data_IF_697794324065
#
_entry.id   IF_697794324065
#
_cell.length_a   1.000
_cell.length_b   1.000
_cell.length_c   1.000
_cell.angle_alpha   90.00
_cell.angle_beta   90.00
_cell.angle_gamma   90.00
#
_symmetry.space_group_name_H-M   'P 1'
#
loop_
_entity.id
_entity.type
_entity.pdbx_description
1 polymer ?
#
# COMPACT_ATOMS: atom_id res chain seq x y z
N UNK A 1 -8.31 0.83 -8.15
CA UNK A 1 -6.94 1.14 -8.13
C UNK A 1 -6.30 0.39 -9.32
N UNK A 2 -6.12 0.50 -10.45
CA UNK A 2 -5.38 -0.67 -11.21
C UNK A 2 -3.34 0.15 -10.85
N UNK A 3 -2.49 -0.84 -10.82
CA UNK A 3 -0.99 -1.02 -10.91
C UNK A 3 -0.83 -1.04 -11.75
N UNK A 4 0.28 0.15 -12.34
CA UNK A 4 0.58 0.50 -13.78
C UNK A 4 2.15 -0.42 -13.55
N UNK A 5 3.05 0.59 -12.70
CA UNK A 5 4.12 0.08 -12.47
C UNK A 5 4.48 -0.19 -11.33
N UNK A 6 5.68 -1.03 -11.12
CA UNK A 6 6.26 -1.24 -9.43
C UNK A 6 7.66 -1.34 -9.76
N UNK A 7 8.42 -0.56 -9.00
CA UNK A 7 9.46 -0.22 -8.95
C UNK A 7 10.01 -1.00 -7.61
N UNK A 8 11.35 -1.22 -7.50
CA UNK A 8 11.78 -2.10 -6.11
C UNK A 8 13.18 -2.05 -6.31
N UNK A 9 13.98 -1.29 -5.64
CA UNK A 9 14.90 -0.81 -4.76
C UNK A 9 16.21 -1.42 -3.93
N UNK A 10 16.49 -2.64 -3.58
CA UNK A 10 17.01 -3.09 -2.40
C UNK A 10 15.97 -3.19 -1.32
N UNK A 11 14.80 -3.57 -1.76
CA UNK A 11 13.60 -4.11 -0.81
C UNK A 11 13.60 -5.12 -0.80
N UNK A 12 13.20 -6.01 0.22
CA UNK A 12 12.81 -7.53 1.12
C UNK A 12 14.10 -8.06 0.59
N UNK A 13 12.94 -9.35 -0.75
CA UNK A 13 14.13 -10.00 -1.10
C UNK A 13 14.74 -9.95 -2.88
N UNK A 14 13.99 -8.51 -3.11
CA UNK A 14 15.34 -8.00 -3.94
C UNK A 14 16.86 -6.89 -4.09
N UNK A 15 17.42 -7.34 -4.33
CA UNK A 15 18.63 -7.23 -3.90
C UNK A 15 18.82 -5.59 -4.81
N UNK A 16 18.92 -5.60 -6.10
CA UNK A 16 18.95 -4.82 -7.10
C UNK A 16 17.23 -3.99 -7.29
N UNK A 17 17.63 -2.93 -8.18
CA UNK A 17 16.75 -2.58 -8.90
C UNK A 17 15.72 -3.48 -9.72
N UNK A 18 14.25 -3.38 -9.32
CA UNK A 18 14.03 -4.67 -10.29
C UNK A 18 12.58 -3.80 -10.32
N UNK A 19 11.55 -3.88 -11.88
CA UNK A 19 10.70 -3.14 -12.35
C UNK A 19 9.98 -4.12 -13.18
N UNK A 20 8.45 -4.23 -12.21
CA UNK A 20 7.19 -5.08 -13.10
C UNK A 20 6.52 -4.31 -13.61
N UNK A 21 6.28 -4.47 -14.64
CA UNK A 21 4.97 -3.31 -15.61
C UNK A 21 4.04 -4.19 -15.73
N UNK A 22 2.69 -4.34 -15.25
CA UNK A 22 1.81 -4.64 -14.91
C UNK A 22 0.64 -3.78 -16.26
N UNK A 23 1.38 -3.03 -17.22
CA UNK A 23 0.49 -3.27 -18.40
C UNK A 23 0.43 -3.82 -19.68
N UNK A 24 1.60 -4.32 -19.70
CA UNK A 24 1.90 -5.89 -20.50
C UNK A 24 0.45 -6.74 -20.33
N UNK A 25 0.00 -6.73 -19.25
CA UNK A 25 -1.20 -7.92 -19.13
C UNK A 25 -2.48 -7.40 -20.02
N UNK A 26 -2.75 -8.10 -21.02
CA UNK A 26 -4.25 -7.44 -21.87
C UNK A 26 -5.54 -8.14 -21.20
N UNK A 27 -5.10 -8.98 -20.19
CA UNK A 27 -6.61 -9.67 -19.44
C UNK A 27 -6.69 -9.34 -17.82
N UNK A 28 -6.19 -8.23 -17.74
CA UNK A 28 -6.52 -8.03 -16.08
C UNK A 28 -6.28 -8.54 -15.19
N UNK A 29 -6.03 -10.39 -15.37
CA UNK A 29 -5.52 -11.34 -14.39
C UNK A 29 -4.38 -11.77 -14.39
N UNK A 30 -3.39 -11.92 -13.83
CA UNK A 30 -2.43 -12.61 -13.64
C UNK A 30 -1.37 -13.41 -12.90
N UNK A 31 -0.78 -14.48 -12.96
CA UNK A 31 -0.23 -15.54 -12.11
C UNK A 31 1.26 -14.66 -11.72
N UNK A 32 1.45 -14.62 -10.30
CA UNK A 32 2.47 -14.51 -9.58
C UNK A 32 3.33 -16.32 -9.19
N UNK A 33 4.52 -16.80 -10.29
CA UNK A 33 4.68 -17.95 -10.10
C UNK A 33 6.26 -17.88 -9.37
N UNK A 34 6.52 -18.42 -8.68
CA UNK A 34 7.85 -19.26 -8.21
C UNK A 34 8.05 -19.86 -7.38
N UNK A 35 9.34 -20.13 -6.56
CA UNK A 35 9.92 -21.31 -5.18
C UNK A 35 9.37 -20.49 -3.89
N UNK A 36 9.59 -21.03 -3.18
CA UNK A 36 9.24 -20.37 -1.52
C UNK A 36 10.40 -20.18 -1.58
N UNK A 37 10.11 -18.36 -1.08
CA UNK A 37 11.29 -17.42 -0.45
C UNK A 37 11.79 -16.48 -2.07
N UNK A 38 11.29 -16.76 -2.86
CA UNK A 38 11.90 -16.08 -4.36
C UNK A 38 10.88 -14.36 -4.15
N UNK A 39 10.28 -13.84 -3.49
CA UNK A 39 10.09 -12.50 -3.38
C UNK A 39 8.49 -12.19 -3.53
N UNK A 40 7.57 -13.24 -3.89
CA UNK A 40 6.38 -13.25 -4.59
C UNK A 40 5.36 -12.15 -3.53
N UNK A 41 5.54 -12.31 -1.92
CA UNK A 41 4.85 -11.61 -0.91
C UNK A 41 5.49 -10.31 -0.92
N UNK A 42 6.87 -10.42 -1.30
CA UNK A 42 7.48 -8.86 -1.39
C UNK A 42 6.69 -7.68 -2.39
N UNK A 43 6.38 -8.26 -3.73
CA UNK A 43 5.82 -7.42 -4.44
C UNK A 43 4.40 -7.02 -3.94
N UNK A 44 3.74 -7.41 -3.05
CA UNK A 44 2.16 -6.77 -2.26
C UNK A 44 3.05 -6.08 -0.93
N UNK A 45 3.88 -6.76 -0.69
CA UNK A 45 4.15 -5.63 0.30
C UNK A 45 5.06 -4.37 0.23
N UNK A 46 5.38 -4.54 -0.75
CA UNK A 46 6.02 -2.88 -1.73
C UNK A 46 4.94 -2.06 -2.39
N UNK A 47 3.75 -2.59 -2.73
CA UNK A 47 2.81 -2.10 -2.84
C UNK A 47 2.05 -1.22 -1.77
N UNK A 48 1.87 -1.81 -0.71
CA UNK A 48 1.26 -1.69 0.21
C UNK A 48 2.09 -0.69 0.81
N UNK A 49 3.78 -0.63 1.20
CA UNK A 49 4.44 -0.01 1.84
C UNK A 49 4.69 1.89 0.92
N UNK A 50 4.94 1.44 -0.53
CA UNK A 50 4.35 3.10 -1.46
C UNK A 50 3.12 3.15 -1.18
N UNK A 51 2.08 2.92 -0.80
CA UNK A 51 0.86 3.55 -0.69
C UNK A 51 0.62 4.24 0.71
N UNK A 52 1.10 3.44 2.25
CA UNK A 52 0.86 3.36 3.30
C UNK A 52 1.91 3.33 4.14
N UNK A 53 3.08 3.03 3.68
CA UNK A 53 4.32 3.30 4.96
C UNK A 53 3.93 1.45 5.58
N UNK A 54 3.53 0.78 5.55
CA UNK A 54 3.16 -0.38 5.90
C UNK A 54 3.25 -1.58 5.04
N UNK A 55 3.69 -2.80 5.62
CA UNK A 55 3.60 -4.31 5.00
C UNK A 55 2.56 -4.93 4.91
N UNK A 56 1.98 -5.58 3.95
CA UNK A 56 1.12 -6.41 3.92
C UNK A 56 0.21 -7.20 5.04
N UNK A 57 1.48 -7.69 6.09
CA UNK A 57 1.37 -8.47 6.86
C UNK A 57 0.94 -7.73 8.07
N UNK A 58 1.13 -6.53 8.01
CA UNK A 58 1.06 -5.37 9.42
C UNK A 58 2.56 -5.41 10.44
N UNK A 59 3.41 -6.30 10.54
CA UNK A 59 4.41 -7.35 11.56
C UNK A 59 5.94 -6.73 11.08
N UNK A 60 5.62 -6.26 9.75
CA UNK A 60 7.28 -5.45 9.94
C UNK A 60 7.36 -3.92 9.19
N UNK A 61 8.32 -3.46 10.62
CA UNK A 61 8.15 -1.99 9.91
C UNK A 61 9.11 -1.68 8.79
N UNK A 62 8.80 -0.71 8.27
CA UNK A 62 9.78 -0.23 6.83
C UNK A 62 11.28 0.10 7.15
N UNK A 63 11.85 0.18 7.65
CA UNK A 63 12.66 0.15 8.54
C UNK A 63 14.01 -1.60 8.37
N UNK A 64 12.65 -2.49 8.03
CA UNK A 64 13.41 -3.94 8.04
C UNK A 64 13.24 -4.37 6.65
N UNK A 65 12.48 -2.94 5.98
CA UNK A 65 12.52 -3.39 4.47
C UNK A 65 13.20 -3.73 3.69
N UNK A 66 14.78 -3.11 4.09
CA UNK A 66 15.83 -3.08 3.22
C UNK A 66 16.23 -4.30 2.81
N UNK A 67 16.62 -4.60 1.77
CA UNK A 67 17.39 -5.84 1.56
C UNK A 67 18.99 -6.61 2.31
N UNK A 68 18.76 -7.32 2.75
CA UNK A 68 20.03 -8.14 3.68
C UNK A 68 21.00 -8.13 2.75
N UNK A 69 20.94 -8.59 1.26
CA UNK A 69 21.70 -8.69 -0.03
C UNK A 69 22.09 -7.82 -1.02
N UNK A 70 21.15 -6.83 -0.58
CA UNK A 70 21.94 -5.16 -1.22
C UNK A 70 23.27 -4.72 -0.83
N UNK A 71 23.96 -4.13 -2.21
CA UNK A 71 25.47 -3.68 -1.61
C UNK A 71 24.54 -2.47 -0.88
N UNK A 72 25.87 -2.34 -0.18
CA UNK A 72 26.15 -0.87 0.75
C UNK A 72 25.49 0.30 0.21
N UNK A 73 25.71 0.42 -0.97
CA UNK A 73 25.52 1.84 -1.95
C UNK A 73 24.07 1.88 -2.84
N UNK A 74 23.82 0.55 -2.72
CA UNK A 74 22.71 0.52 -3.47
C UNK A 74 21.53 1.22 -2.90
N UNK A 75 20.67 2.00 -3.28
CA UNK A 75 19.61 2.99 -2.54
C UNK A 75 18.08 2.16 -2.20
N UNK A 76 17.74 2.12 -1.13
CA UNK A 76 16.47 1.70 -1.04
C UNK A 76 15.15 2.21 -1.13
N UNK A 77 14.60 2.09 -2.21
CA UNK A 77 13.37 2.36 -2.16
C UNK A 77 11.90 2.15 -2.75
N UNK A 78 10.89 2.40 -3.13
CA UNK A 78 9.59 1.74 -3.64
C UNK A 78 9.11 3.10 -4.99
N UNK A 79 8.62 2.39 -5.77
CA UNK A 79 7.93 3.80 -6.30
C UNK A 79 7.31 2.67 -7.37
N UNK A 80 5.71 3.43 -6.91
CA UNK A 80 4.69 2.82 -7.47
C UNK A 80 3.83 3.72 -8.45
N UNK A 81 3.75 3.27 -9.72
CA UNK A 81 2.76 4.01 -11.08
C UNK A 81 1.61 3.52 -11.06
N UNK A 82 0.46 4.02 -10.78
CA UNK A 82 -0.97 3.65 -11.00
C UNK A 82 -2.09 4.33 -11.24
N UNK A 83 -3.44 3.88 -11.40
CA UNK A 83 -4.56 4.55 -12.25
C UNK A 83 -5.58 4.44 -11.20
N UNK A 84 -6.55 5.46 -10.87
CA UNK A 84 -7.44 5.42 -10.20
C UNK A 84 -8.48 6.60 -10.87
N UNK A 85 -9.42 6.38 -10.66
CA UNK A 85 -10.90 7.10 -11.19
C UNK A 85 -10.40 7.55 -12.78
N UNK A 86 -9.77 7.04 -13.70
CA UNK A 86 -8.71 7.56 -15.05
C UNK A 86 -7.69 8.42 -14.83
N UNK A 87 -7.00 9.01 -13.50
CA UNK A 87 -6.43 9.40 -12.99
C UNK A 87 -5.09 9.07 -13.43
N UNK A 88 -3.64 8.96 -13.75
CA UNK A 88 -2.79 8.32 -13.40
C UNK A 88 -1.96 9.33 -11.78
N UNK A 89 -1.15 8.40 -11.13
CA UNK A 89 -0.65 9.15 -10.26
C UNK A 89 1.03 8.17 -9.72
N UNK A 90 1.81 8.72 -9.19
CA UNK A 90 3.42 7.92 -8.71
C UNK A 90 3.28 8.51 -7.09
N UNK A 91 3.40 7.08 -7.11
CA UNK A 91 4.29 7.02 -5.21
C UNK A 91 5.57 6.72 -5.28
N UNK A 92 6.75 7.70 -4.48
CA UNK A 92 7.76 6.81 -4.53
C UNK A 92 8.24 7.17 -2.95
N UNK A 93 8.60 6.12 -2.19
CA UNK A 93 9.12 6.27 -0.85
C UNK A 93 9.66 5.47 -0.39
N UNK A 94 10.61 6.01 0.53
CA UNK A 94 11.77 4.70 0.98
C UNK A 94 11.42 5.24 2.64
N UNK A 95 12.79 3.74 3.27
CA UNK A 95 12.78 3.88 4.72
C UNK A 95 13.14 4.59 4.87
N UNK A 96 13.93 4.97 6.53
CA UNK A 96 15.18 4.95 7.04
C UNK A 96 16.26 4.19 6.66
N UNK A 97 17.41 4.29 6.17
CA UNK A 97 18.13 3.34 5.98
C UNK A 97 19.70 3.73 6.43
N UNK A 98 21.08 3.17 6.26
CA UNK A 98 22.35 3.67 6.04
C UNK A 98 22.76 3.55 4.69
N UNK A 99 23.11 4.17 3.72
CA UNK A 99 24.23 4.27 2.21
C UNK A 99 25.48 4.35 2.77
N UNK A 100 26.59 3.73 2.19
CA UNK A 100 27.93 4.08 1.91
C UNK A 100 28.03 4.65 0.62
N UNK A 101 28.87 5.66 0.72
CA UNK A 101 29.30 6.31 -0.20
C UNK A 101 30.82 6.31 0.11
N UNK A 102 31.40 6.15 -1.43
CA UNK A 102 32.88 6.81 -1.65
C UNK A 102 32.61 8.12 -2.14
N UNK A 103 33.72 8.58 -1.14
CA UNK A 103 34.09 10.11 -1.29
C UNK A 103 35.76 9.73 -2.38
N UNK A 104 35.42 10.99 -3.33
CA UNK A 104 36.72 11.38 -4.35
C UNK A 104 38.04 11.04 -3.97
N UNK A 105 38.19 11.06 -2.66
CA UNK A 105 39.11 10.94 -1.96
C UNK A 105 39.93 9.49 -1.81
N UNK A 106 38.56 8.31 -1.54
CA UNK A 106 38.68 6.84 -1.86
C UNK A 106 38.25 7.02 -0.25
N UNK A 107 37.83 7.59 -0.07
CA UNK A 107 37.64 7.16 1.76
C UNK A 107 35.88 7.02 1.79
N UNK A 108 35.28 6.17 2.47
CA UNK A 108 34.28 5.46 2.55
C UNK A 108 33.46 6.25 3.99
N UNK A 109 32.42 6.63 3.72
CA UNK A 109 31.03 7.19 4.61
C UNK A 109 29.80 6.68 4.25
N UNK A 110 29.94 6.56 5.96
CA UNK A 110 27.87 6.14 5.86
C UNK A 110 27.46 7.20 6.22
N UNK A 111 26.05 7.12 5.00
CA UNK A 111 25.26 8.50 5.24
C UNK A 111 23.95 8.12 5.45
N UNK A 112 23.09 8.45 6.56
CA UNK A 112 22.35 8.34 7.15
C UNK A 112 21.11 8.86 6.21
N UNK A 113 20.06 8.17 5.28
CA UNK A 113 18.75 8.76 4.51
C UNK A 113 17.66 8.74 5.06
N UNK A 114 17.22 9.78 5.37
CA UNK A 114 16.13 9.41 5.84
C UNK A 114 14.42 8.89 5.13
N UNK A 115 13.77 8.37 5.75
CA UNK A 115 12.39 8.21 5.39
C UNK A 115 11.68 9.55 4.71
N UNK A 116 11.72 8.91 3.69
CA UNK A 116 10.53 10.08 2.54
C UNK A 116 9.82 9.59 1.96
N UNK A 117 8.74 9.97 1.54
CA UNK A 117 7.67 10.12 0.15
C UNK A 117 7.19 11.01 -0.29
N UNK A 118 6.93 10.60 -1.91
CA UNK A 118 6.51 12.14 -2.31
C UNK A 118 5.48 11.14 -4.00
N UNK A 119 4.37 12.12 -3.84
CA UNK A 119 3.53 11.93 -4.70
C UNK A 119 3.36 13.16 -6.01
N UNK A 120 3.42 12.24 -7.18
CA UNK A 120 3.45 12.73 -8.16
C UNK A 120 1.80 12.86 -8.62
N UNK A 121 1.41 14.00 -8.92
CA UNK A 121 0.04 14.31 -9.35
C UNK A 121 0.00 13.81 -10.65
N UNK A 122 -1.87 14.00 -11.23
CA UNK A 122 -1.61 13.46 -12.62
C UNK A 122 -1.16 14.46 -13.61
N UNK A 123 -1.23 16.21 -13.63
CA UNK A 123 -0.45 16.69 -14.00
C UNK A 123 0.49 17.01 -13.90
N UNK A 124 1.30 16.07 -13.68
CA UNK A 124 3.24 15.57 -13.06
C UNK A 124 3.71 16.98 -12.31
N UNK A 125 2.59 17.79 -11.41
CA UNK A 125 3.02 18.14 -10.45
C UNK A 125 4.01 17.31 -9.08
N UNK A 126 4.82 17.46 -8.41
CA UNK A 126 4.96 16.97 -7.02
C UNK A 126 4.19 17.38 -5.73
N UNK A 127 2.87 16.39 -4.78
CA UNK A 127 2.51 17.40 -3.76
C UNK A 127 3.15 18.16 -3.36
N UNK A 128 3.12 19.56 -2.72
CA UNK A 128 4.39 19.86 -2.48
C UNK A 128 4.33 20.33 -0.48
N UNK A 129 3.25 18.81 -0.04
CA UNK A 129 3.02 18.84 1.76
C UNK A 129 4.33 18.08 1.97
N UNK A 130 4.29 18.13 3.57
CA UNK A 130 4.86 17.40 4.43
C UNK A 130 4.94 15.72 4.59
N UNK A 131 5.16 15.09 5.03
CA UNK A 131 5.13 13.26 5.02
C UNK A 131 3.62 12.60 5.75
N UNK A 132 3.09 13.81 6.22
CA UNK A 132 1.78 12.96 7.10
C UNK A 132 0.82 13.59 6.50
N UNK A 133 0.64 15.18 5.52
CA UNK A 133 -0.08 15.18 4.49
C UNK A 133 0.03 14.67 3.45
N UNK A 134 0.89 14.30 2.89
CA UNK A 134 1.25 12.96 1.63
C UNK A 134 0.13 12.45 1.88
N UNK A 135 0.65 11.48 3.09
CA UNK A 135 -0.23 10.04 3.67
C UNK A 135 -1.51 9.97 3.61
N UNK A 136 -1.98 11.42 4.38
CA UNK A 136 -3.22 11.74 3.90
C UNK A 136 -3.72 11.66 3.28
N UNK A 137 -3.39 12.19 1.69
CA UNK A 137 -3.80 12.93 0.31
C UNK A 137 -3.46 11.25 0.10
N UNK A 138 -2.62 10.57 0.11
CA UNK A 138 -2.78 9.19 -0.56
C UNK A 138 -4.07 8.76 -0.48
N UNK A 139 -4.25 8.17 1.57
CA UNK A 139 -5.48 7.42 2.09
C UNK A 139 -6.80 8.25 1.04
N UNK A 140 -6.95 9.80 1.02
CA UNK A 140 -8.09 10.50 0.27
C UNK A 140 -8.29 9.95 -0.88
N UNK A 141 -6.87 10.50 -1.80
CA UNK A 141 -7.24 9.70 -3.47
C UNK A 141 -8.22 8.34 -2.99
N UNK A 142 -7.61 7.30 -2.84
CA UNK A 142 -7.78 5.81 -2.33
C UNK A 142 -9.47 5.20 -1.68
N UNK A 143 -9.47 6.24 -0.81
CA UNK A 143 -10.89 6.51 -0.05
C UNK A 143 -10.69 5.47 0.97
N UNK A 144 -9.38 4.75 0.96
CA UNK A 144 -9.19 3.65 1.74
C UNK A 144 -7.97 3.83 3.09
N UNK A 145 -8.33 3.06 3.92
CA UNK A 145 -7.16 2.99 4.72
C UNK A 145 -5.80 1.80 4.66
N UNK A 146 -5.11 2.12 5.48
CA UNK A 146 -4.32 1.03 4.85
C UNK A 146 -4.57 -0.76 5.49
N UNK A 147 -5.90 -0.68 6.85
CA UNK A 147 -6.21 -2.24 7.21
C UNK A 147 -7.40 -2.16 6.10
N UNK A 148 -7.92 -1.12 5.59
CA UNK A 148 -8.73 -1.84 4.78
C UNK A 148 -8.47 -2.19 3.56
N UNK A 149 -7.48 -1.74 3.00
CA UNK A 149 -6.65 -1.57 1.55
C UNK A 149 -6.28 -3.38 1.75
N UNK A 150 -5.69 -3.40 2.88
CA UNK A 150 -5.08 -5.02 2.64
C UNK A 150 -6.01 -6.37 3.40
N UNK A 151 -7.18 -5.72 3.94
CA UNK A 151 -8.63 -6.60 3.85
C UNK A 151 -9.51 -6.52 2.32
N UNK A 152 -9.14 -5.61 1.51
CA UNK A 152 -10.29 -5.80 0.25
C UNK A 152 -9.33 -5.64 -1.11
N UNK A 153 -7.80 -5.31 -0.72
CA UNK A 153 -7.27 -5.39 -2.31
C UNK A 153 -6.18 -6.55 -2.24
N UNK A 154 -5.48 -6.90 -0.92
CA UNK A 154 -4.95 -8.06 -0.76
C UNK A 154 -5.37 -9.27 0.07
N UNK A 155 -6.08 -9.99 -0.54
CA UNK A 155 -6.05 -11.39 0.51
C UNK A 155 -4.93 -12.03 0.33
N UNK A 156 -3.95 -11.87 1.80
CA UNK A 156 -2.77 -12.84 1.75
C UNK A 156 -3.07 -14.39 2.11
N UNK A 157 -2.20 -15.02 2.03
CA UNK A 157 -2.23 -16.37 1.33
C UNK A 157 -2.83 -17.32 3.00
N UNK A 158 -3.84 -17.50 3.22
CA UNK A 158 -5.06 -18.20 3.88
C UNK A 158 -5.93 -17.48 4.69
N UNK A 159 -5.78 -16.17 4.16
CA UNK A 159 -7.16 -15.20 5.12
C UNK A 159 -8.25 -15.51 4.13
N UNK A 160 -8.23 -15.65 3.11
CA UNK A 160 -9.21 -16.09 2.09
C UNK A 160 -10.16 -17.50 2.80
N UNK A 161 -9.48 -18.51 3.06
CA UNK A 161 -10.16 -19.40 4.04
C UNK A 161 -10.63 -18.73 5.21
N UNK A 162 -9.70 -18.26 6.35
CA UNK A 162 -10.54 -17.14 7.13
C UNK A 162 -12.22 -16.44 6.64
N UNK A 163 -11.91 -15.82 5.37
CA UNK A 163 -13.23 -15.28 5.75
C UNK A 163 -14.31 -16.51 5.04
N UNK A 164 -13.71 -17.23 4.44
CA UNK A 164 -14.60 -18.47 4.40
C UNK A 164 -15.45 -18.96 5.33
N UNK A 165 -14.37 -19.32 7.04
CA UNK A 165 -14.35 -20.48 8.15
C UNK A 165 -15.32 -19.06 8.91
N UNK A 166 -15.36 -17.67 8.49
CA UNK A 166 -15.77 -16.52 9.53
C UNK A 166 -17.19 -16.28 9.74
N UNK A 167 -17.83 -16.93 10.91
CA UNK A 167 -18.97 -16.43 10.89
C UNK A 167 -19.81 -15.42 10.42
N UNK A 168 -20.92 -15.98 9.88
CA UNK A 168 -22.09 -14.84 9.26
C UNK A 168 -21.71 -13.55 9.55
N UNK A 169 -22.20 -12.99 10.98
CA UNK A 169 -21.68 -11.41 11.62
C UNK A 169 -20.55 -10.96 11.10
N UNK A 170 -19.34 -11.47 11.46
CA UNK A 170 -18.02 -10.75 11.02
C UNK A 170 -18.09 -10.96 9.65
N UNK A 171 -18.81 -11.80 8.72
CA UNK A 171 -18.48 -12.01 7.40
C UNK A 171 -19.48 -10.88 6.85
N UNK A 172 -20.05 -10.70 7.29
CA UNK A 172 -21.51 -9.20 6.61
C UNK A 172 -20.72 -8.08 7.21
N UNK A 173 -19.97 -7.77 8.39
CA UNK A 173 -18.94 -6.85 8.47
C UNK A 173 -18.03 -6.73 7.76
N UNK A 174 -17.38 -7.54 7.16
CA UNK A 174 -16.65 -7.61 6.22
C UNK A 174 -16.45 -6.78 4.82
N UNK A 175 -17.85 -7.52 4.72
CA UNK A 175 -18.58 -7.22 3.26
C UNK A 175 -19.01 -5.14 3.24
N UNK A 176 -19.97 -5.71 4.45
CA UNK A 176 -20.51 -4.01 4.67
C UNK A 176 -19.19 -2.97 4.25
N UNK A 177 -17.78 -2.99 5.10
CA UNK A 177 -16.67 -2.48 5.24
C UNK A 177 -16.47 -2.13 3.95
N UNK A 178 -16.06 -3.64 2.54
CA UNK A 178 -15.85 -3.56 1.32
C UNK A 178 -16.86 -3.05 0.33
N UNK A 179 -18.25 -3.00 0.56
CA UNK A 179 -18.93 -2.38 -0.03
C UNK A 179 -19.24 -1.16 0.30
N UNK A 180 -18.90 -0.59 1.32
CA UNK A 180 -19.72 0.49 2.10
C UNK A 180 -20.78 1.17 2.28
N UNK A 181 -21.82 -0.25 2.39
CA UNK A 181 -22.81 -0.26 2.93
C UNK A 181 -23.04 0.18 4.18
N UNK A 182 -21.74 0.38 5.41
CA UNK A 182 -21.92 1.35 6.41
C UNK A 182 -23.30 2.39 6.64
N UNK A 183 -23.19 3.40 5.01
CA UNK A 183 -24.08 4.53 4.64
C UNK A 183 -25.34 4.60 4.49
N UNK A 184 -25.85 3.10 3.82
CA UNK A 184 -27.11 2.26 4.29
C UNK A 184 -27.19 2.37 5.67
N UNK A 185 -26.70 1.46 6.44
CA UNK A 185 -27.04 1.08 7.99
C UNK A 185 -27.53 2.23 8.70
N UNK A 186 -26.72 3.63 8.43
CA UNK A 186 -26.59 4.66 9.07
C UNK A 186 -27.77 5.51 8.99
N UNK A 187 -28.24 5.62 7.86
CA UNK A 187 -29.99 6.30 7.06
C UNK A 187 -30.63 5.26 7.83
N UNK A 188 -30.64 3.84 7.92
CA UNK A 188 -32.05 3.30 8.31
C UNK A 188 -31.54 3.39 10.01
N UNK A 189 -30.72 3.49 10.85
CA UNK A 189 -30.82 3.92 12.04
C UNK A 189 -31.40 5.08 12.45
N UNK A 190 -30.72 6.36 11.85
CA UNK A 190 -31.42 7.30 11.78
C UNK A 190 -32.86 7.57 11.45
N UNK A 191 -33.51 6.96 10.34
CA UNK A 191 -34.62 6.74 10.42
C UNK A 191 -35.50 6.26 11.05
N UNK A 192 -34.82 4.97 11.87
CA UNK A 192 -35.58 4.65 12.91
C UNK A 192 -35.79 5.07 14.28
N UNK A 193 -34.80 5.93 14.10
CA UNK A 193 -34.71 7.04 15.68
C UNK A 193 -35.78 8.04 15.59
N UNK A 194 -36.30 8.44 14.31
CA UNK A 194 -36.81 9.44 13.56
C UNK A 194 -38.42 8.80 13.72
N UNK A 195 -38.16 7.86 13.58
CA UNK A 195 -39.46 7.22 13.71
C UNK A 195 -40.38 6.88 14.98
N UNK A 196 -39.30 6.19 15.94
CA UNK A 196 -39.75 6.30 17.42
C UNK A 196 -40.02 7.68 17.75
N UNK A 197 -39.32 8.36 17.64
CA UNK A 197 -39.32 10.05 18.13
C UNK A 197 -40.61 10.73 17.74
N UNK A 198 -41.28 10.13 16.68
CA UNK A 198 -42.63 10.72 16.10
C UNK A 198 -43.55 10.20 16.97
N UNK A 199 -43.35 8.81 17.59
CA UNK A 199 -44.28 7.93 17.90
C UNK A 199 -44.54 8.59 19.66
N UNK A 200 -43.42 8.45 20.68
CA UNK A 200 -43.26 9.03 21.64
C UNK A 200 -44.28 10.48 21.85
N UNK A 201 -44.41 11.17 20.12
CA UNK A 201 -45.20 12.77 20.26
C UNK A 201 -46.66 12.63 20.16
N UNK A 202 -47.14 11.28 19.88
CA UNK A 202 -48.48 10.86 19.26
C UNK A 202 -48.99 10.37 21.10
#
# INVERSE_FOLDING_TARGET
MKPLQLTMSAFGSYAGRTVIDFTKQQHGIFLITGDTGSGKTTIFDAITYALYNQTSGGERNGNMMRSQYAATETPTYVELEFQYCGQQYKVRRNPDYKITKTLKNGKVKEQKVAHNVELTMPDGSVFPEKKNATDAKITEILGLTADQFSQIVMIAQGDFLKLLYTKSDERKMIFSRLFRTDVYWKIQENLKRRSAEMDDKI
#
